data_IF_967328797487
#
_entry.id   IF_967328797487
#
_cell.length_a   1.000
_cell.length_b   1.000
_cell.length_c   1.000
_cell.angle_alpha   90.00
_cell.angle_beta   90.00
_cell.angle_gamma   90.00
#
_symmetry.space_group_name_H-M   'P 1'
#
loop_
_entity.id
_entity.type
_entity.pdbx_description
1 polymer ?
#
# COMPACT_ATOMS: atom_id res chain seq x y z
N UNK A 1 16.17 -21.66 1.47
CA UNK A 1 15.85 -21.68 -0.31
C UNK A 1 14.40 -21.95 -0.59
N UNK A 2 14.81 -23.73 0.01
CA UNK A 2 13.25 -24.33 -0.07
C UNK A 2 11.58 -24.26 0.13
N UNK A 3 12.06 -23.58 1.77
CA UNK A 3 10.23 -22.86 2.06
C UNK A 3 10.41 -21.77 1.08
N UNK A 4 11.13 -20.53 0.55
CA UNK A 4 11.00 -19.45 -0.64
C UNK A 4 10.32 -20.49 -2.19
N UNK A 5 10.85 -21.21 -2.31
CA UNK A 5 10.61 -22.03 -3.56
C UNK A 5 9.32 -22.91 -3.27
N UNK A 6 8.80 -23.18 -2.04
CA UNK A 6 7.76 -23.96 -1.56
C UNK A 6 6.89 -22.81 -2.12
N UNK A 7 6.69 -22.18 -1.31
CA UNK A 7 5.36 -20.81 -0.93
C UNK A 7 5.61 -20.11 -2.72
N UNK A 8 6.37 -20.00 -3.61
CA UNK A 8 6.58 -19.15 -4.74
C UNK A 8 6.01 -20.19 -6.31
N UNK A 9 5.92 -21.63 -5.85
CA UNK A 9 5.47 -22.38 -6.59
C UNK A 9 3.43 -22.56 -6.01
N UNK A 10 3.13 -22.32 -4.63
CA UNK A 10 1.73 -22.92 -4.59
C UNK A 10 0.93 -21.80 -4.70
N UNK A 11 -0.17 -22.21 -5.22
CA UNK A 11 -1.11 -21.12 -5.93
C UNK A 11 -2.61 -21.40 -5.22
N UNK A 12 -2.88 -22.31 -4.32
CA UNK A 12 -3.94 -22.51 -4.54
C UNK A 12 -4.53 -21.64 -2.89
N UNK A 13 -3.66 -21.28 -1.82
CA UNK A 13 -3.59 -20.40 -0.85
C UNK A 13 -2.57 -19.91 -0.22
N UNK A 14 -2.75 -18.68 0.27
CA UNK A 14 -1.57 -18.06 0.84
C UNK A 14 -0.42 -18.69 1.69
N UNK A 15 0.80 -18.43 1.67
CA UNK A 15 1.42 -19.18 1.95
C UNK A 15 2.44 -18.42 3.42
N UNK A 16 2.46 -19.18 4.46
CA UNK A 16 3.26 -18.18 5.81
C UNK A 16 4.26 -18.51 6.12
N UNK A 17 5.45 -18.17 5.94
CA UNK A 17 6.55 -18.63 6.21
C UNK A 17 7.35 -18.07 7.75
N UNK A 18 7.56 -18.84 8.65
CA UNK A 18 7.56 -18.55 10.16
C UNK A 18 9.00 -19.03 10.11
N UNK A 19 9.81 -17.84 10.23
CA UNK A 19 11.15 -17.80 9.90
C UNK A 19 11.93 -17.44 11.81
N UNK A 20 12.54 -18.66 12.33
CA UNK A 20 13.20 -18.90 13.47
C UNK A 20 14.47 -18.56 13.04
N UNK A 21 15.06 -17.36 13.65
CA UNK A 21 16.10 -16.52 13.70
C UNK A 21 16.58 -16.55 14.46
N UNK A 22 18.25 -16.02 14.56
CA UNK A 22 18.87 -16.12 15.67
C UNK A 22 19.73 -14.55 15.59
N UNK A 23 19.35 -13.31 16.48
CA UNK A 23 19.81 -12.05 16.49
C UNK A 23 22.00 -12.34 16.53
N UNK A 24 22.26 -11.45 15.05
CA UNK A 24 23.73 -11.45 15.78
C UNK A 24 24.32 -13.03 15.00
N UNK A 25 23.41 -13.40 13.80
CA UNK A 25 23.93 -14.61 13.26
C UNK A 25 25.35 -14.38 12.23
N UNK A 26 25.91 -15.24 12.96
CA UNK A 26 27.83 -15.45 12.16
C UNK A 26 28.64 -14.27 13.12
N UNK A 27 27.95 -14.04 14.15
CA UNK A 27 29.32 -13.10 15.07
C UNK A 27 29.68 -13.95 16.02
N UNK A 28 29.97 -15.19 16.16
CA UNK A 28 29.98 -16.03 16.86
C UNK A 28 29.69 -15.67 18.49
N UNK A 29 30.93 -15.48 19.20
CA UNK A 29 31.37 -15.31 20.86
C UNK A 29 30.91 -13.50 20.75
N UNK A 30 31.46 -13.20 19.75
CA UNK A 30 30.62 -11.27 19.62
C UNK A 30 29.78 -11.00 20.17
N UNK A 31 28.51 -11.93 19.71
CA UNK A 31 27.53 -11.55 20.46
C UNK A 31 26.40 -12.93 19.41
N UNK A 32 26.34 -13.63 18.85
CA UNK A 32 25.49 -14.46 18.62
C UNK A 32 24.83 -14.61 19.30
N UNK A 33 23.55 -14.47 19.07
CA UNK A 33 21.96 -15.10 20.22
C UNK A 33 22.39 -14.11 21.66
N UNK A 34 23.00 -13.25 21.82
CA UNK A 34 23.06 -12.26 22.94
C UNK A 34 22.75 -11.29 22.62
N UNK A 35 22.62 -10.72 24.19
CA UNK A 35 21.22 -9.41 24.04
C UNK A 35 22.63 -8.28 24.08
N UNK A 36 23.49 -8.58 23.88
CA UNK A 36 25.08 -7.27 23.72
C UNK A 36 24.82 -7.18 22.19
N UNK A 37 24.46 -8.40 21.55
CA UNK A 37 25.12 -8.13 19.95
C UNK A 37 23.72 -6.95 19.28
N UNK A 38 22.61 -6.12 19.98
CA UNK A 38 22.31 -5.08 19.54
C UNK A 38 23.52 -3.36 19.75
N UNK A 39 24.13 -3.53 20.08
CA UNK A 39 25.14 -2.86 20.71
C UNK A 39 26.25 -2.65 20.25
N UNK A 40 26.89 -3.98 20.06
CA UNK A 40 27.85 -4.04 19.01
C UNK A 40 28.57 -3.42 18.28
N UNK A 41 29.43 -2.61 17.86
CA UNK A 41 29.63 -1.57 16.99
C UNK A 41 31.13 -1.84 15.96
N UNK A 42 31.84 -2.55 17.25
CA UNK A 42 32.73 -3.49 16.38
C UNK A 42 33.48 -4.74 16.65
N UNK A 43 33.73 -5.80 15.52
CA UNK A 43 34.30 -6.79 16.13
C UNK A 43 35.70 -6.57 15.74
N UNK A 44 36.39 -7.43 16.90
CA UNK A 44 38.37 -7.71 17.28
C UNK A 44 38.49 -8.37 15.54
N UNK A 45 39.65 -8.07 15.50
CA UNK A 45 40.46 -9.44 14.52
C UNK A 45 40.09 -10.63 14.08
N UNK A 46 40.34 -10.97 15.85
CA UNK A 46 39.95 -12.15 15.77
C UNK A 46 38.42 -13.09 15.66
N UNK A 47 37.44 -11.93 15.98
CA UNK A 47 36.13 -12.87 15.77
C UNK A 47 35.64 -11.95 14.22
N UNK A 48 36.33 -11.23 13.49
CA UNK A 48 36.60 -11.26 11.96
C UNK A 48 37.15 -11.95 11.54
N UNK A 49 38.14 -12.71 11.64
CA UNK A 49 38.59 -14.12 11.19
C UNK A 49 37.84 -15.09 11.30
N UNK A 50 36.83 -15.36 12.66
CA UNK A 50 35.95 -16.26 12.64
C UNK A 50 35.34 -16.27 11.87
N UNK A 51 34.50 -15.16 11.44
CA UNK A 51 33.08 -14.65 10.57
C UNK A 51 34.01 -15.18 9.29
N UNK A 52 35.44 -14.36 8.75
CA UNK A 52 35.76 -15.02 7.53
C UNK A 52 35.77 -16.44 7.17
N UNK A 53 36.02 -17.34 8.34
CA UNK A 53 36.95 -18.54 8.50
C UNK A 53 35.50 -19.25 8.13
N UNK A 54 33.89 -19.09 9.21
CA UNK A 54 33.37 -19.42 8.98
C UNK A 54 32.38 -19.40 7.55
N UNK A 55 32.55 -18.02 6.96
CA UNK A 55 31.85 -18.12 5.64
C UNK A 55 33.03 -18.15 4.45
N UNK A 56 33.96 -18.80 4.56
CA UNK A 56 34.58 -18.91 3.71
C UNK A 56 35.20 -17.44 2.63
N UNK A 57 35.07 -16.65 3.14
CA UNK A 57 35.46 -15.48 2.69
C UNK A 57 37.38 -14.92 2.53
N UNK A 58 37.28 -15.35 1.07
CA UNK A 58 38.54 -15.40 0.35
C UNK A 58 39.68 -14.19 0.91
N UNK A 59 39.58 -13.80 1.90
CA UNK A 59 40.67 -13.11 2.52
C UNK A 59 41.68 -13.41 3.53
N UNK A 60 42.80 -12.50 2.72
CA UNK A 60 44.52 -13.06 3.60
C UNK A 60 44.44 -12.76 4.88
N UNK A 61 45.07 -13.03 5.98
CA UNK A 61 44.66 -12.66 7.47
C UNK A 61 45.64 -10.83 7.07
N UNK A 62 46.77 -10.86 6.55
CA UNK A 62 47.80 -9.58 5.98
C UNK A 62 46.54 -8.68 5.86
N UNK A 63 45.48 -9.12 5.09
CA UNK A 63 44.64 -7.30 4.72
C UNK A 63 42.84 -8.03 5.65
N UNK A 64 43.31 -8.44 6.59
CA UNK A 64 41.98 -8.52 7.59
C UNK A 64 40.97 -7.35 8.09
N UNK A 65 42.04 -6.46 8.55
CA UNK A 65 42.35 -5.51 9.29
C UNK A 65 41.57 -4.41 8.55
N UNK A 66 41.61 -4.32 6.80
CA UNK A 66 41.26 -3.53 5.63
C UNK A 66 39.59 -3.54 5.47
N UNK A 67 38.72 -5.00 6.10
CA UNK A 67 37.63 -5.29 5.91
C UNK A 67 37.03 -5.21 4.40
N UNK A 68 38.24 -5.47 3.41
CA UNK A 68 37.98 -5.40 2.04
C UNK A 68 37.05 -6.00 1.50
N UNK A 69 36.19 -5.04 0.65
CA UNK A 69 34.85 -5.46 -0.26
C UNK A 69 35.08 -6.89 -1.36
N UNK A 70 34.73 -8.12 -0.90
CA UNK A 70 34.63 -9.25 -1.57
C UNK A 70 33.78 -9.18 -2.55
N UNK A 71 34.42 -9.28 -3.67
CA UNK A 71 33.11 -9.60 -5.10
C UNK A 71 33.78 -11.04 -5.43
N UNK A 72 32.89 -11.89 -5.57
CA UNK A 72 33.26 -13.43 -6.45
C UNK A 72 33.46 -12.81 -7.99
N UNK A 73 34.57 -14.04 -8.75
CA UNK A 73 34.86 -14.35 -10.35
C UNK A 73 33.29 -13.98 -10.70
N UNK A 74 33.69 -13.05 -12.06
CA UNK A 74 32.97 -12.74 -12.47
C UNK A 74 31.98 -13.76 -14.00
N UNK A 75 32.71 -14.85 -13.17
CA UNK A 75 32.70 -16.18 -14.15
C UNK A 75 32.47 -17.36 -13.33
N UNK A 76 32.10 -16.94 -12.08
CA UNK A 76 31.50 -17.80 -10.74
C UNK A 76 30.15 -18.42 -10.81
N UNK A 77 29.81 -19.44 -10.35
CA UNK A 77 28.24 -19.90 -10.72
C UNK A 77 27.86 -19.05 -9.81
N UNK A 78 28.15 -18.14 -8.52
CA UNK A 78 27.55 -16.97 -7.70
C UNK A 78 26.98 -15.63 -8.81
N UNK A 79 28.35 -15.47 -9.27
CA UNK A 79 27.58 -14.13 -10.10
C UNK A 79 26.79 -14.56 -11.49
N UNK A 80 26.90 -15.83 -11.79
CA UNK A 80 25.73 -16.27 -12.95
C UNK A 80 24.78 -16.20 -12.63
N UNK A 81 24.62 -17.02 -11.12
CA UNK A 81 23.46 -16.58 -10.80
C UNK A 81 22.27 -15.46 -10.27
N UNK A 82 23.55 -14.66 -10.01
CA UNK A 82 22.61 -13.48 -9.38
C UNK A 82 22.57 -12.77 -10.53
N UNK A 83 23.42 -12.64 -11.99
CA UNK A 83 23.05 -11.97 -12.84
C UNK A 83 21.74 -12.30 -13.23
N UNK A 84 21.56 -13.85 -13.75
CA UNK A 84 20.56 -14.79 -14.26
C UNK A 84 19.00 -14.31 -13.62
N UNK A 85 19.12 -14.02 -12.12
CA UNK A 85 18.10 -13.45 -11.30
C UNK A 85 17.69 -12.56 -11.66
N UNK A 86 18.64 -11.22 -11.23
CA UNK A 86 18.78 -9.79 -11.95
C UNK A 86 18.04 -9.44 -12.80
N UNK A 87 18.33 -9.96 -14.42
CA UNK A 87 17.83 -9.88 -15.52
C UNK A 87 16.57 -10.24 -15.64
N UNK A 88 16.39 -11.18 -14.94
CA UNK A 88 14.83 -11.80 -15.07
C UNK A 88 13.83 -10.38 -14.26
N UNK A 89 13.88 -10.12 -13.54
CA UNK A 89 13.61 -9.07 -12.50
C UNK A 89 13.86 -7.56 -13.24
N UNK A 90 14.46 -7.28 -14.65
CA UNK A 90 14.77 -6.24 -15.01
C UNK A 90 15.53 -5.58 -14.92
N UNK A 91 16.82 -6.39 -14.18
CA UNK A 91 17.73 -5.27 -13.67
C UNK A 91 18.38 -5.26 -12.38
N UNK A 92 19.13 -4.67 -12.14
CA UNK A 92 20.21 -4.71 -10.63
C UNK A 92 19.15 -4.14 -9.64
N UNK A 93 19.14 -2.83 -9.83
CA UNK A 93 18.38 -2.05 -8.65
C UNK A 93 17.22 -1.54 -9.11
N UNK A 94 16.34 -1.66 -8.30
CA UNK A 94 15.02 -0.88 -8.89
C UNK A 94 15.43 0.38 -8.89
N UNK A 95 15.18 1.27 -10.29
CA UNK A 95 15.42 2.36 -10.83
C UNK A 95 13.65 3.02 -10.51
N UNK A 96 13.50 3.52 -9.67
CA UNK A 96 11.91 4.45 -9.27
C UNK A 96 12.13 5.38 -10.29
N UNK A 97 11.04 5.36 -11.06
CA UNK A 97 10.30 5.96 -11.87
C UNK A 97 9.50 7.32 -10.93
N UNK A 98 10.43 8.37 -11.13
CA UNK A 98 9.35 8.98 -10.48
C UNK A 98 8.49 10.29 -12.05
N UNK A 99 8.97 9.54 -13.53
CA UNK A 99 7.77 10.21 -14.16
C UNK A 99 7.10 9.04 -14.66
N UNK A 100 5.80 9.24 -15.39
CA UNK A 100 4.61 8.51 -15.95
C UNK A 100 4.44 8.80 -16.97
N UNK A 101 3.45 8.18 -17.63
CA UNK A 101 2.49 8.67 -18.66
C UNK A 101 1.75 9.80 -18.42
N UNK A 102 2.04 11.27 -19.53
CA UNK A 102 0.53 12.17 -18.56
C UNK A 102 -0.90 11.19 -19.28
N UNK A 103 -1.41 11.60 -18.08
CA UNK A 103 -2.51 11.56 -18.18
C UNK A 103 -3.97 12.60 -18.44
N UNK A 104 -5.05 12.02 -19.73
CA UNK A 104 -5.84 13.25 -20.08
C UNK A 104 -7.06 13.39 -19.24
N UNK A 105 -6.70 14.32 -18.08
CA UNK A 105 -7.73 14.49 -17.36
C UNK A 105 -8.66 15.26 -18.03
N UNK A 106 -10.33 15.17 -17.31
CA UNK A 106 -11.38 15.92 -17.94
C UNK A 106 -11.28 16.95 -17.56
N UNK A 107 -11.97 18.22 -18.09
CA UNK A 107 -11.71 19.37 -18.06
C UNK A 107 -13.03 19.49 -16.60
N UNK A 108 -12.97 21.17 -15.92
CA UNK A 108 -13.98 21.59 -15.29
C UNK A 108 -15.33 21.00 -15.45
N UNK A 109 -15.48 21.54 -17.74
CA UNK A 109 -16.95 21.18 -17.56
C UNK A 109 -17.60 20.15 -17.46
N UNK A 110 -16.84 18.78 -17.52
CA UNK A 110 -17.61 17.35 -16.53
C UNK A 110 -18.07 17.21 -15.55
N UNK A 111 -17.69 18.73 -14.80
CA UNK A 111 -18.25 18.92 -12.95
C UNK A 111 -19.31 19.33 -12.96
N UNK A 112 -19.56 20.49 -13.98
CA UNK A 112 -20.37 21.51 -14.15
C UNK A 112 -21.46 21.22 -13.13
N UNK A 113 -22.48 20.38 -12.98
CA UNK A 113 -23.44 19.93 -12.30
C UNK A 113 -23.11 19.99 -10.85
N UNK A 114 -21.72 19.77 -10.72
CA UNK A 114 -21.56 19.90 -8.89
C UNK A 114 -20.88 21.07 -8.61
N UNK A 115 -20.22 21.71 -10.22
CA UNK A 115 -19.88 23.38 -9.74
C UNK A 115 -20.56 24.40 -9.74
N UNK A 116 -22.31 24.38 -10.24
CA UNK A 116 -22.80 25.17 -10.68
C UNK A 116 -23.86 24.47 -8.85
N UNK A 117 -23.58 24.38 -7.97
CA UNK A 117 -24.64 23.94 -6.76
C UNK A 117 -25.39 23.16 -7.07
N UNK A 118 -26.53 23.43 -5.92
CA UNK A 118 -27.30 22.20 -6.08
C UNK A 118 -28.94 22.58 -6.11
N UNK A 119 -29.01 24.13 -5.92
CA UNK A 119 -30.17 24.82 -5.81
C UNK A 119 -30.86 24.96 -4.46
N UNK A 120 -31.86 25.08 -4.08
CA UNK A 120 -32.83 24.69 -3.09
C UNK A 120 -32.61 23.21 -2.56
N UNK A 121 -32.13 22.42 -3.16
CA UNK A 121 -32.00 20.95 -2.63
C UNK A 121 -30.67 20.43 -2.18
N UNK A 122 -30.61 20.31 -0.82
CA UNK A 122 -29.78 19.87 0.33
C UNK A 122 -28.91 18.44 -0.29
N UNK A 123 -27.61 18.31 -0.14
CA UNK A 123 -26.69 17.65 -0.41
C UNK A 123 -25.23 17.88 0.78
N UNK A 124 -24.94 16.67 0.99
CA UNK A 124 -23.95 16.97 1.78
C UNK A 124 -22.78 16.65 0.71
N UNK A 125 -21.34 16.81 1.70
CA UNK A 125 -20.42 17.06 0.88
C UNK A 125 -19.75 15.52 0.19
N UNK A 126 -20.16 14.78 1.52
CA UNK A 126 -19.89 13.47 0.94
C UNK A 126 -20.58 13.22 -0.27
N UNK A 127 -21.96 13.50 -0.43
CA UNK A 127 -22.81 12.78 -1.78
C UNK A 127 -22.14 13.85 -3.04
N UNK A 128 -21.92 14.71 -2.83
CA UNK A 128 -21.26 15.38 -3.57
C UNK A 128 -20.15 15.19 -4.30
N UNK A 129 -18.94 14.74 -3.49
CA UNK A 129 -18.22 13.89 -3.58
C UNK A 129 -18.03 12.84 -4.75
N UNK A 130 -19.32 11.73 -3.71
CA UNK A 130 -19.43 10.44 -4.69
C UNK A 130 -19.55 10.87 -5.88
N UNK A 131 -20.71 12.16 -6.46
CA UNK A 131 -21.08 12.44 -7.64
C UNK A 131 -19.87 12.89 -8.36
N UNK A 132 -18.91 13.34 -7.70
CA UNK A 132 -17.89 13.44 -8.63
C UNK A 132 -16.85 12.18 -9.06
N UNK A 133 -17.00 11.01 -8.19
CA UNK A 133 -16.43 10.31 -8.58
C UNK A 133 -16.63 9.36 -9.06
N UNK A 134 -18.17 9.48 -9.33
CA UNK A 134 -18.55 8.51 -10.27
C UNK A 134 -18.93 9.37 -11.80
N UNK A 135 -18.58 10.37 -11.88
CA UNK A 135 -18.30 11.07 -13.36
C UNK A 135 -16.82 10.82 -13.80
N UNK A 136 -15.70 10.62 -12.89
CA UNK A 136 -14.52 10.04 -12.91
C UNK A 136 -14.56 9.00 -13.41
N UNK A 137 -14.70 7.91 -12.77
CA UNK A 137 -15.35 6.67 -13.20
C UNK A 137 -15.83 6.02 -14.56
N UNK A 138 -16.82 7.48 -14.83
CA UNK A 138 -17.43 7.33 -16.18
C UNK A 138 -15.97 7.92 -17.49
N UNK A 139 -15.38 8.66 -17.01
CA UNK A 139 -14.42 9.23 -18.05
C UNK A 139 -14.33 8.04 -18.73
N UNK A 140 -13.74 8.16 -19.76
CA UNK A 140 -13.45 6.95 -21.21
C UNK A 140 -11.55 7.34 -21.01
N UNK A 141 -10.95 7.73 -20.54
CA UNK A 141 -9.37 8.08 -20.60
C UNK A 141 -8.97 7.48 -19.26
N UNK A 142 -9.50 7.83 -18.34
CA UNK A 142 -8.85 7.70 -16.87
C UNK A 142 -10.07 6.93 -16.00
N UNK A 143 -11.44 6.78 -16.90
CA UNK A 143 -12.29 6.03 -15.66
C UNK A 143 -11.55 4.96 -15.07
N UNK A 144 -10.80 3.84 -15.68
CA UNK A 144 -10.33 2.78 -15.43
C UNK A 144 -8.93 2.71 -14.45
N UNK A 145 -8.60 3.95 -14.42
CA UNK A 145 -7.88 4.15 -13.52
C UNK A 145 -7.67 4.52 -12.33
N UNK A 146 -9.22 5.30 -11.99
CA UNK A 146 -10.04 5.10 -10.66
C UNK A 146 -10.22 4.07 -9.46
N UNK A 147 -9.40 4.67 -8.73
CA UNK A 147 -9.47 3.11 -7.40
C UNK A 147 -10.38 3.31 -5.97
N UNK A 148 -11.78 3.21 -6.23
CA UNK A 148 -12.21 3.42 -4.53
C UNK A 148 -11.73 2.55 -3.97
N UNK A 149 -11.36 2.84 -2.39
CA UNK A 149 -10.84 2.18 -1.49
C UNK A 149 -11.51 2.34 -0.57
N UNK A 150 -12.43 1.60 0.25
CA UNK A 150 -12.90 1.57 1.61
C UNK A 150 -12.71 0.16 2.27
N UNK A 151 -12.70 0.66 3.73
CA UNK A 151 -12.42 -0.41 4.90
C UNK A 151 -13.57 -1.71 4.71
N UNK A 152 -15.30 -0.31 5.04
CA UNK A 152 -16.58 -1.23 4.59
C UNK A 152 -17.48 0.05 4.66
N UNK A 153 -18.34 -0.14 4.74
CA UNK A 153 -19.85 0.53 4.97
C UNK A 153 -19.57 1.54 3.15
N UNK A 154 -19.31 1.35 2.30
CA UNK A 154 -19.21 2.23 1.37
C UNK A 154 -20.56 2.53 0.89
N UNK A 155 -22.15 2.36 1.35
CA UNK A 155 -23.57 2.36 1.26
C UNK A 155 -23.21 3.70 2.68
N UNK A 156 -22.65 3.90 3.68
CA UNK A 156 -22.71 5.13 4.58
C UNK A 156 -22.30 6.01 3.98
N UNK A 157 -21.31 6.24 2.98
CA UNK A 157 -20.25 7.16 2.30
C UNK A 157 -21.43 7.45 1.14
N UNK A 158 -22.56 6.56 0.55
CA UNK A 158 -23.74 6.95 -0.24
C UNK A 158 -23.12 6.47 -1.80
N UNK A 159 -22.49 5.34 -1.73
CA UNK A 159 -21.66 5.04 -2.37
C UNK A 159 -22.56 3.43 -3.09
N UNK A 160 -23.48 3.43 -2.86
CA UNK A 160 -24.33 2.03 -3.28
C UNK A 160 -24.69 2.20 -4.75
N UNK A 161 -24.96 3.38 -5.86
CA UNK A 161 -24.95 3.45 -7.38
C UNK A 161 -23.45 3.28 -7.84
N UNK A 162 -22.44 3.17 -7.13
CA UNK A 162 -21.66 2.80 -8.04
C UNK A 162 -21.68 1.53 -7.40
N UNK A 163 -22.18 0.10 -6.97
CA UNK A 163 -21.77 -0.39 -7.24
C UNK A 163 -23.10 -1.39 -8.44
N UNK A 164 -23.69 -0.69 -8.95
CA UNK A 164 -24.94 -0.72 -10.42
C UNK A 164 -23.34 -0.52 -11.56
N UNK A 165 -22.73 0.86 -11.24
CA UNK A 165 -21.92 1.28 -12.29
C UNK A 165 -20.68 0.31 -12.97
N UNK A 166 -19.92 0.00 -11.48
CA UNK A 166 -19.01 -0.66 -11.08
C UNK A 166 -18.33 -1.72 -11.26
N UNK A 167 -19.34 -2.04 -10.07
CA UNK A 167 -18.86 -3.10 -8.79
C UNK A 167 -17.80 -3.45 -7.97
N UNK A 168 -17.96 -4.23 -7.07
CA UNK A 168 -17.13 -4.68 -5.71
C UNK A 168 -16.08 -5.44 -6.64
N UNK A 169 -14.38 -5.47 -6.18
CA UNK A 169 -13.94 -6.23 -6.70
C UNK A 169 -14.02 -7.55 -6.04
N UNK A 170 -14.32 -8.81 -6.55
CA UNK A 170 -13.99 -10.04 -6.05
C UNK A 170 -13.41 -10.58 -6.95
N UNK A 171 -12.54 -11.83 -6.78
CA UNK A 171 -11.54 -12.41 -7.66
C UNK A 171 -12.61 -13.62 -8.37
N UNK A 172 -13.33 -14.20 -7.34
CA UNK A 172 -14.13 -15.40 -7.53
C UNK A 172 -15.56 -14.97 -8.03
N UNK A 173 -15.68 -13.61 -7.91
CA UNK A 173 -17.33 -12.69 -8.35
C UNK A 173 -17.99 -13.43 -7.31
N UNK A 174 -19.65 -12.71 -7.18
CA UNK A 174 -20.49 -13.00 -5.94
C UNK A 174 -20.60 -14.54 -5.83
N UNK A 175 -20.44 -15.31 -4.97
CA UNK A 175 -20.55 -16.51 -4.56
C UNK A 175 -22.13 -16.99 -3.66
N UNK A 176 -22.61 -15.89 -3.45
CA UNK A 176 -23.72 -15.82 -2.58
C UNK A 176 -24.89 -14.73 -2.54
N UNK A 177 -26.00 -15.05 -2.38
CA UNK A 177 -27.00 -13.98 -2.40
C UNK A 177 -27.35 -13.43 -0.76
N UNK A 178 -27.18 -11.63 -0.70
CA UNK A 178 -27.08 -11.45 0.05
C UNK A 178 -28.86 -11.64 0.96
N UNK A 179 -28.67 -12.13 2.33
CA UNK A 179 -30.10 -12.26 3.01
C UNK A 179 -31.21 -11.16 3.11
N UNK A 180 -30.44 -10.06 3.17
CA UNK A 180 -31.36 -9.04 2.72
C UNK A 180 -31.16 -8.12 1.14
N UNK A 181 -31.11 -8.96 0.24
CA UNK A 181 -31.13 -9.17 -1.17
C UNK A 181 -32.43 -8.21 -1.65
N UNK A 182 -33.75 -8.71 -1.18
CA UNK A 182 -34.89 -7.99 -1.32
C UNK A 182 -35.18 -6.72 -0.71
N UNK A 183 -34.43 -6.10 0.65
CA UNK A 183 -34.50 -4.53 0.94
C UNK A 183 -33.03 -4.06 0.42
N UNK A 184 -32.10 -4.52 -0.26
CA UNK A 184 -31.18 -3.81 -0.58
C UNK A 184 -30.97 -2.98 -2.20
N UNK A 185 -31.20 -1.83 -2.13
CA UNK A 185 -30.72 -1.52 -3.27
C UNK A 185 -29.73 -2.10 -4.10
N UNK A 186 -29.38 -2.92 -4.94
CA UNK A 186 -28.27 -3.13 -5.83
C UNK A 186 -27.19 -3.38 -4.50
N UNK A 187 -26.46 -4.88 -5.10
CA UNK A 187 -25.42 -5.36 -3.96
C UNK A 187 -24.79 -6.31 -5.64
N UNK A 188 -23.39 -6.20 -5.84
CA UNK A 188 -22.91 -7.05 -6.84
C UNK A 188 -21.35 -6.35 -6.57
N UNK A 189 -20.50 -8.07 -6.71
CA UNK A 189 -19.46 -8.21 -6.51
C UNK A 189 -19.12 -8.94 -7.63
N UNK A 190 -17.92 -8.83 -8.58
CA UNK A 190 -17.69 -8.95 -9.27
C UNK A 190 -16.04 -9.04 -10.19
N UNK A 191 -15.63 -10.04 -10.84
CA UNK A 191 -14.19 -10.02 -11.31
C UNK A 191 -13.39 -9.09 -11.85
N UNK A 192 -14.22 -8.06 -12.45
CA UNK A 192 -14.21 -6.95 -13.14
C UNK A 192 -14.55 -5.78 -12.31
N UNK A 193 -15.14 -5.94 -11.06
CA UNK A 193 -14.98 -4.84 -10.22
C UNK A 193 -14.41 -3.90 -9.68
N UNK A 194 -14.70 -3.00 -10.06
CA UNK A 194 -13.49 -1.25 -9.31
C UNK A 194 -13.47 -1.24 -8.08
N UNK A 195 -14.25 -1.25 -7.34
CA UNK A 195 -14.37 -0.50 -5.94
C UNK A 195 -13.87 -1.92 -5.28
N UNK A 196 -12.74 -1.43 -4.40
CA UNK A 196 -11.99 -2.40 -3.38
C UNK A 196 -12.35 -1.96 -1.92
N UNK A 197 -13.30 -2.79 -1.68
CA UNK A 197 -13.89 -3.46 0.04
C UNK A 197 -13.33 -4.49 0.57
N UNK A 198 -12.62 -3.98 1.52
CA UNK A 198 -11.39 -4.75 1.98
C UNK A 198 -12.08 -4.92 3.59
N UNK A 199 -13.00 -4.64 3.77
CA UNK A 199 -13.86 -5.54 5.26
C UNK A 199 -13.10 -4.62 6.43
N UNK A 200 -13.78 -4.57 7.91
CA UNK A 200 -13.31 -3.76 8.45
C UNK A 200 -11.64 -3.88 8.91
N UNK A 201 -10.91 -3.20 8.07
CA UNK A 201 -9.48 -3.83 7.97
C UNK A 201 -8.88 -1.97 7.29
N UNK A 202 -8.90 -0.98 8.36
CA UNK A 202 -7.98 0.08 7.94
C UNK A 202 -6.87 -0.10 7.43
N UNK A 203 -6.15 -1.21 7.97
CA UNK A 203 -4.57 -1.74 7.45
C UNK A 203 -4.63 -2.19 6.31
N UNK A 204 -5.20 -2.90 5.91
CA UNK A 204 -5.41 -3.67 4.30
C UNK A 204 -5.67 -2.85 3.30
N UNK A 205 -6.63 -1.52 3.76
CA UNK A 205 -7.62 -0.44 2.67
C UNK A 205 -6.32 -0.08 2.53
N UNK A 206 -5.29 0.36 3.22
CA UNK A 206 -4.41 1.43 3.14
C UNK A 206 -3.25 0.72 2.16
N UNK A 207 -2.73 -0.37 2.66
CA UNK A 207 -1.93 -1.29 1.35
C UNK A 207 -2.54 -1.10 0.07
N UNK A 208 -3.50 -1.51 -0.14
CA UNK A 208 -4.15 -1.28 -1.21
C UNK A 208 -3.75 -0.12 -1.68
N UNK A 209 -4.38 1.25 -1.27
CA UNK A 209 -4.14 2.49 -1.41
C UNK A 209 -2.63 2.58 -1.96
N UNK A 210 -1.57 2.41 -1.15
CA UNK A 210 -0.30 2.16 -1.19
C UNK A 210 -0.02 1.42 -2.38
N UNK A 211 -0.12 0.31 -2.52
CA UNK A 211 -0.04 -0.47 -3.93
C UNK A 211 -0.19 0.60 -5.09
N UNK A 212 -1.36 1.03 -5.36
CA UNK A 212 -2.43 1.50 -6.35
C UNK A 212 -1.41 3.32 -6.60
N UNK A 213 -1.10 3.72 -5.35
CA UNK A 213 -0.59 5.24 -5.56
C UNK A 213 1.08 4.89 -5.98
N UNK A 214 1.87 3.95 -5.79
CA UNK A 214 3.24 3.78 -6.28
C UNK A 214 3.29 2.67 -7.17
N UNK A 215 2.03 2.49 -8.01
CA UNK A 215 2.03 1.82 -9.47
C UNK A 215 3.07 2.03 -10.61
N UNK A 216 2.61 3.75 -10.38
CA UNK A 216 3.32 4.80 -11.27
C UNK A 216 5.34 4.38 -11.72
N UNK A 217 5.62 4.31 -10.59
CA UNK A 217 6.97 3.95 -9.81
C UNK A 217 7.29 2.73 -10.45
N UNK A 218 6.23 1.52 -10.08
CA UNK A 218 6.89 0.16 -9.90
C UNK A 218 6.54 -0.46 -11.36
N UNK A 219 5.19 0.08 -12.01
CA UNK A 219 4.82 -0.64 -12.75
C UNK A 219 4.61 0.09 -14.57
N UNK A 220 4.91 1.24 -14.46
CA UNK A 220 4.63 1.89 -15.38
C UNK A 220 3.14 2.65 -15.72
N UNK A 221 2.70 2.22 -14.35
CA UNK A 221 0.56 2.04 -14.75
C UNK A 221 0.06 3.36 -13.96
N UNK A 222 0.22 4.37 -14.17
CA UNK A 222 -0.63 5.12 -13.30
C UNK A 222 -1.88 5.10 -12.88
N UNK A 223 -2.55 4.86 -11.70
CA UNK A 223 -3.59 5.14 -11.05
C UNK A 223 -4.07 6.06 -10.24
N UNK A 224 -5.29 5.76 -10.07
CA UNK A 224 -5.43 7.35 -9.18
C UNK A 224 -6.22 6.72 -7.82
N UNK A 225 -5.98 6.02 -6.68
CA UNK A 225 -6.38 5.84 -5.67
C UNK A 225 -7.26 7.01 -4.70
N UNK A 226 -8.70 6.52 -4.19
CA UNK A 226 -9.03 7.23 -3.14
C UNK A 226 -9.50 6.69 -2.09
N UNK A 227 -8.92 6.41 -1.27
CA UNK A 227 -9.14 5.62 0.30
C UNK A 227 -9.58 6.36 0.77
N UNK A 228 -11.44 6.08 1.27
CA UNK A 228 -12.09 6.48 1.70
C UNK A 228 -12.59 6.10 2.86
N UNK A 229 -12.94 6.66 4.05
CA UNK A 229 -12.64 5.95 5.55
C UNK A 229 -13.52 7.18 6.75
N UNK A 230 -14.06 6.57 7.75
CA UNK A 230 -14.23 7.23 8.86
C UNK A 230 -13.45 8.24 8.99
N UNK A 231 -12.94 9.08 9.28
CA UNK A 231 -12.03 10.32 9.12
C UNK A 231 -11.11 9.94 10.84
N UNK A 232 -12.05 9.58 11.59
CA UNK A 232 -12.09 9.19 13.14
C UNK A 232 -11.17 8.00 12.55
N UNK A 233 -10.99 6.85 12.22
CA UNK A 233 -10.05 5.92 12.23
C UNK A 233 -9.20 6.00 10.95
N UNK A 234 -9.00 7.27 10.31
CA UNK A 234 -7.18 7.19 9.65
C UNK A 234 -6.35 7.36 10.38
N UNK A 235 -5.68 8.43 10.33
CA UNK A 235 -4.98 8.72 10.82
C UNK A 235 -3.95 7.86 12.17
N UNK A 236 -5.25 8.15 13.40
CA UNK A 236 -4.95 7.71 13.98
C UNK A 236 -4.48 5.89 14.35
N UNK A 237 -5.09 5.12 13.23
CA UNK A 237 -4.95 3.35 12.86
C UNK A 237 -4.04 3.07 12.06
N UNK A 238 -3.51 4.25 11.03
CA UNK A 238 -2.94 3.91 10.02
C UNK A 238 -1.57 5.48 9.85
N UNK A 239 -1.28 6.14 10.73
CA UNK A 239 -0.36 6.75 10.30
C UNK A 239 0.75 6.35 9.83
N UNK A 240 1.19 5.69 10.38
CA UNK A 240 2.72 5.05 9.95
C UNK A 240 2.74 4.07 8.59
N UNK A 241 1.47 4.16 8.01
CA UNK A 241 1.38 3.59 6.55
C UNK A 241 1.35 4.71 6.05
N UNK A 242 0.31 6.00 6.69
CA UNK A 242 1.04 7.01 5.64
C UNK A 242 1.93 7.78 5.93
N UNK A 243 2.69 7.80 6.74
CA UNK A 243 4.17 8.03 6.64
C UNK A 243 4.94 7.29 5.43
N UNK A 244 4.77 6.35 5.93
CA UNK A 244 5.70 5.31 4.75
C UNK A 244 5.06 5.58 2.97
N UNK A 245 4.04 6.08 2.74
CA UNK A 245 3.30 6.46 1.64
C UNK A 245 3.56 7.70 1.25
N UNK A 246 4.16 8.48 1.95
CA UNK A 246 5.00 10.07 2.30
C UNK A 246 6.34 10.00 1.86
N UNK A 247 7.08 9.34 2.19
CA UNK A 247 8.23 8.47 2.11
C UNK A 247 8.30 7.90 0.52
N UNK A 248 7.43 6.60 0.40
CA UNK A 248 7.65 6.40 -0.84
C UNK A 248 7.13 7.37 -1.82
N UNK A 249 6.83 8.26 -1.99
CA UNK A 249 6.11 9.35 -2.71
C UNK A 249 4.59 9.01 -3.73
N UNK A 250 3.50 8.11 -2.73
CA UNK A 250 2.75 7.26 -3.44
C UNK A 250 1.67 8.88 -3.68
N UNK A 251 1.09 8.54 -4.83
CA UNK A 251 -0.16 9.27 -5.35
C UNK A 251 -1.92 9.08 -5.25
N UNK A 252 -2.17 10.16 -4.67
CA UNK A 252 -3.65 9.75 -4.37
C UNK A 252 -4.57 10.17 -3.32
N UNK A 253 -5.28 9.89 -3.29
CA UNK A 253 -6.58 10.83 -2.55
C UNK A 253 -6.96 10.34 -1.03
N UNK A 254 -6.66 11.07 0.11
CA UNK A 254 -7.05 10.48 1.35
C UNK A 254 -8.64 11.51 1.86
N UNK A 255 -9.78 10.37 1.58
CA UNK A 255 -11.00 10.76 2.41
C UNK A 255 -11.63 10.86 3.45
N UNK A 256 -11.11 11.23 4.11
CA UNK A 256 -12.06 11.34 5.74
C UNK A 256 -13.24 11.75 5.43
N UNK A 257 -14.40 11.12 5.80
CA UNK A 257 -15.93 10.92 5.79
C UNK A 257 -16.62 10.93 6.91
N UNK A 258 -17.88 11.33 7.36
CA UNK A 258 -18.61 11.60 8.48
C UNK A 258 -17.96 12.09 9.86
N UNK A 259 -16.57 13.34 9.41
CA UNK A 259 -16.16 14.14 10.50
C UNK A 259 -16.30 15.34 11.41
N UNK A 260 -18.01 15.42 10.85
CA UNK A 260 -18.60 16.63 11.61
C UNK A 260 -18.51 16.26 12.66
N UNK A 261 -18.38 17.39 13.61
CA UNK A 261 -18.50 16.88 15.60
C UNK A 261 -20.43 17.36 15.75
N UNK A 262 -20.58 18.33 15.00
CA UNK A 262 -22.40 18.82 15.36
C UNK A 262 -23.47 17.89 14.08
N UNK A 263 -22.61 17.50 13.08
CA UNK A 263 -23.78 16.74 12.39
C UNK A 263 -24.17 15.05 12.74
N UNK A 264 -22.76 14.86 13.54
CA UNK A 264 -22.68 13.20 13.99
C UNK A 264 -23.06 12.74 15.64
N UNK A 265 -24.11 14.01 15.83
CA UNK A 265 -24.56 13.64 17.40
C UNK A 265 -25.53 12.21 17.74
N UNK A 266 -25.80 11.54 16.85
CA UNK A 266 -25.77 10.36 17.08
C UNK A 266 -25.23 8.99 16.79
N UNK A 267 -24.10 9.32 16.17
CA UNK A 267 -22.92 8.25 16.31
C UNK A 267 -22.23 8.44 17.42
N UNK A 268 -21.96 9.21 18.42
CA UNK A 268 -21.61 9.23 19.25
C UNK A 268 -19.82 9.96 19.09
N UNK A 269 -19.37 9.99 20.20
CA UNK A 269 -17.90 11.15 20.37
C UNK A 269 -16.98 9.93 19.64
N UNK A 270 -16.84 8.51 19.44
CA UNK A 270 -15.89 7.91 19.07
C UNK A 270 -15.69 7.91 17.21
N UNK A 271 -16.66 8.94 16.72
CA UNK A 271 -16.68 9.32 15.39
C UNK A 271 -16.44 10.76 15.30
N UNK A 272 -16.67 11.67 16.46
CA UNK A 272 -16.07 12.92 15.62
C UNK A 272 -14.34 13.51 15.74
N UNK A 273 -13.82 13.60 14.45
CA UNK A 273 -12.53 13.98 14.43
C UNK A 273 -12.77 15.76 14.62
N UNK A 274 -11.34 16.12 15.09
CA UNK A 274 -11.14 17.31 15.35
C UNK A 274 -9.52 17.71 14.87
N UNK A 275 -9.06 16.24 14.92
CA UNK A 275 -7.58 16.58 14.71
C UNK A 275 -6.66 15.82 13.24
N UNK A 276 -6.96 14.89 12.65
CA UNK A 276 -6.55 14.50 11.31
C UNK A 276 -5.86 15.61 10.42
N UNK A 277 -6.59 16.98 10.63
CA UNK A 277 -5.86 17.62 9.59
C UNK A 277 -4.24 18.48 10.31
N UNK A 278 -4.68 18.51 11.38
CA UNK A 278 -3.30 18.64 12.46
C UNK A 278 -2.42 17.69 12.43
N UNK A 279 -2.73 16.47 12.03
CA UNK A 279 -2.03 15.09 12.27
C UNK A 279 -1.58 14.92 11.03
N UNK A 280 -2.20 15.31 10.02
CA UNK A 280 -1.66 15.30 8.15
C UNK A 280 -0.44 16.55 8.44
N UNK A 281 -0.34 17.35 9.03
CA UNK A 281 0.81 18.11 9.26
C UNK A 281 2.29 17.98 8.68
N UNK A 282 2.31 16.45 10.06
CA UNK A 282 3.31 15.79 10.32
C UNK A 282 3.57 15.09 9.28
N UNK A 283 2.62 14.52 8.36
CA UNK A 283 3.17 13.58 6.95
C UNK A 283 3.74 14.05 6.10
N UNK A 284 4.89 13.83 5.28
CA UNK A 284 6.14 13.93 4.30
C UNK A 284 5.22 13.88 2.93
N UNK A 285 5.10 15.01 1.89
CA UNK A 285 4.46 15.35 0.68
C UNK A 285 2.83 15.44 1.03
N UNK A 286 2.13 15.01 2.01
CA UNK A 286 0.90 15.45 2.47
C UNK A 286 0.21 16.60 2.34
N UNK A 287 -0.47 17.14 1.77
CA UNK A 287 -1.25 18.59 1.56
C UNK A 287 -2.71 18.06 1.89
N UNK A 288 -3.08 19.01 2.76
CA UNK A 288 -4.35 18.98 3.62
C UNK A 288 -5.25 20.09 3.24
N UNK A 289 -7.02 19.41 3.30
CA UNK A 289 -7.68 20.67 2.91
C UNK A 289 -8.77 20.61 3.87
#
# INVERSE_FOLDING_TARGET
>A
YAAYDNAMNHTERPTIILAKTVKGFGMGEAGEGQNVAHQQKKLDIDEIKEFRDRFNIPVADKNIEDIPYCKPAADSLEMEYLHERRNRLGGYLPSRRTQSIALDVPSLEAFKTQLDGTGEREASTTMAFVRILAALMRDKDIGQRIVPIVPDEARTFGMEGLFRQVGIYSSEGQLYTPEDADQLMYYREDKGGQILEEGINEAGAFCSWLASGTSYSNHDTPMIPFYIYYSMFGFQRVGDFVWAGGDQQSRGFLIGGTAGRTTLAGEGLQHQDGHSLVTATTIPNCVSY
#
